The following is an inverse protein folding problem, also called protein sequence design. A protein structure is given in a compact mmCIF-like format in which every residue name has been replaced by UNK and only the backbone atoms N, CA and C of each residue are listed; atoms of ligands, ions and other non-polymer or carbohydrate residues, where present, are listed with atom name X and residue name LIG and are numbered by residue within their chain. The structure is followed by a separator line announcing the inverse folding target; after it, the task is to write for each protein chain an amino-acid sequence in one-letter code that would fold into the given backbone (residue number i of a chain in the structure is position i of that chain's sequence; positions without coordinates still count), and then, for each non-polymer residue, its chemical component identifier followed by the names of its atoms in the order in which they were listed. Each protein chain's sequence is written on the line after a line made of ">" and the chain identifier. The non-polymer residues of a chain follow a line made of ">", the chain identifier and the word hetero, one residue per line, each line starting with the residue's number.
data_IF_194184376057
#
_entry.id   IF_194184376057
#
_cell.length_a   1.000
_cell.length_b   1.000
_cell.length_c   1.000
_cell.angle_alpha   90.00
_cell.angle_beta   90.00
_cell.angle_gamma   90.00
#
_symmetry.space_group_name_H-M   'P 1'
#
loop_
_entity.id
_entity.type
_entity.pdbx_description
1 polymer ?
#
# COMPACT_ATOMS: atom_id res chain seq x y z
N UNK A 1 -10.89 -3.45 -29.59
CA UNK A 1 -10.94 -4.38 -28.13
C UNK A 1 -9.77 -5.47 -28.66
N UNK A 2 -9.56 -6.40 -29.47
CA UNK A 2 -9.16 -7.75 -29.98
C UNK A 2 -7.33 -7.21 -29.65
N UNK A 3 -7.02 -6.54 -30.64
CA UNK A 3 -5.46 -6.30 -30.61
C UNK A 3 -4.84 -5.96 -29.16
N UNK A 4 -5.41 -5.14 -28.28
CA UNK A 4 -4.94 -5.11 -26.98
C UNK A 4 -4.61 -6.57 -26.13
N UNK A 5 -5.37 -7.64 -26.16
CA UNK A 5 -5.54 -8.83 -25.44
C UNK A 5 -4.49 -9.50 -26.46
N UNK A 6 -4.57 -9.46 -27.96
CA UNK A 6 -3.00 -10.03 -28.63
C UNK A 6 -2.10 -9.92 -28.13
N UNK A 7 -1.85 -8.51 -28.24
CA UNK A 7 -0.38 -7.43 -27.25
C UNK A 7 -0.32 -8.27 -25.72
N UNK A 8 -1.19 -8.04 -24.78
CA UNK A 8 -0.79 -8.88 -23.57
C UNK A 8 -0.49 -10.31 -23.66
N UNK A 9 -1.28 -11.18 -24.69
CA UNK A 9 -0.55 -12.73 -24.57
C UNK A 9 0.90 -12.55 -25.19
N UNK A 10 1.19 -12.30 -26.15
CA UNK A 10 2.47 -11.95 -26.70
C UNK A 10 3.64 -11.42 -25.30
N UNK A 11 3.16 -10.23 -25.02
CA UNK A 11 4.13 -10.06 -23.83
C UNK A 11 4.18 -10.75 -22.41
N UNK A 12 2.86 -11.39 -22.24
CA UNK A 12 2.91 -12.93 -21.45
C UNK A 12 4.41 -14.14 -21.48
N UNK A 13 4.14 -14.16 -22.79
CA UNK A 13 4.93 -15.21 -23.39
C UNK A 13 6.21 -14.93 -23.05
N UNK A 14 6.79 -13.66 -23.65
CA UNK A 14 7.97 -13.00 -23.51
C UNK A 14 8.62 -13.15 -22.24
N UNK A 15 7.55 -12.37 -21.20
CA UNK A 15 8.17 -12.75 -19.86
C UNK A 15 7.91 -13.49 -19.13
N UNK A 16 6.97 -14.75 -19.83
CA UNK A 16 7.50 -16.31 -19.32
C UNK A 16 8.67 -16.91 -19.43
N UNK A 17 9.13 -16.63 -20.55
CA UNK A 17 10.60 -17.23 -21.39
C UNK A 17 11.76 -16.93 -20.52
N UNK A 18 11.36 -15.74 -20.52
CA UNK A 18 12.60 -15.08 -19.45
C UNK A 18 12.82 -15.35 -18.37
N UNK A 19 11.78 -15.74 -17.82
CA UNK A 19 11.68 -16.21 -16.01
C UNK A 19 12.40 -17.52 -16.08
N UNK A 20 12.22 -18.53 -17.05
CA UNK A 20 12.68 -19.76 -17.08
C UNK A 20 14.45 -19.26 -17.88
N UNK A 21 14.65 -18.55 -18.78
CA UNK A 21 15.82 -18.34 -19.00
C UNK A 21 16.61 -17.72 -17.52
N UNK A 22 16.29 -17.26 -16.79
CA UNK A 22 17.23 -17.02 -15.36
C UNK A 22 16.65 -18.13 -14.52
N UNK A 23 15.93 -18.82 -14.24
CA UNK A 23 16.03 -20.02 -13.53
C UNK A 23 16.85 -20.97 -14.32
N UNK A 24 17.01 -20.95 -15.49
CA UNK A 24 18.30 -22.08 -16.22
C UNK A 24 19.79 -21.18 -15.71
N UNK A 25 19.91 -19.83 -15.85
CA UNK A 25 20.90 -19.65 -15.64
C UNK A 25 21.06 -19.68 -14.15
N UNK A 26 20.40 -19.23 -13.03
CA UNK A 26 20.42 -19.65 -11.33
C UNK A 26 21.23 -21.40 -11.75
N UNK A 27 20.43 -22.24 -12.22
CA UNK A 27 20.73 -23.82 -12.14
C UNK A 27 22.07 -23.67 -12.56
N UNK A 28 22.87 -23.16 -13.27
CA UNK A 28 23.73 -23.72 -14.35
C UNK A 28 24.78 -23.16 -13.81
N UNK A 29 25.10 -21.71 -12.90
CA UNK A 29 25.76 -20.92 -12.21
C UNK A 29 25.69 -21.72 -10.61
N UNK A 30 24.95 -22.53 -10.08
CA UNK A 30 24.91 -23.31 -8.75
C UNK A 30 23.78 -22.34 -7.57
N UNK A 31 23.56 -21.22 -7.88
CA UNK A 31 22.97 -21.14 -7.80
C UNK A 31 21.15 -20.88 -7.17
N UNK A 32 20.96 -21.87 -6.89
CA UNK A 32 19.98 -23.06 -6.84
C UNK A 32 19.25 -22.71 -4.97
N UNK A 33 17.86 -22.81 -5.21
CA UNK A 33 17.09 -22.87 -3.53
C UNK A 33 16.77 -23.83 -3.37
N UNK A 34 18.03 -24.38 -2.14
CA UNK A 34 17.71 -26.04 -2.26
C UNK A 34 17.04 -26.83 -1.63
N UNK A 35 15.76 -25.60 -1.00
CA UNK A 35 14.75 -26.07 0.04
C UNK A 35 13.52 -26.78 -1.67
N UNK A 36 13.72 -25.71 -2.73
CA UNK A 36 13.03 -26.21 -3.82
C UNK A 36 13.60 -27.19 -4.53
N UNK A 37 15.05 -27.29 -4.23
CA UNK A 37 15.78 -28.57 -4.88
C UNK A 37 15.50 -29.92 -4.59
N UNK A 38 15.24 -29.99 -3.04
CA UNK A 38 14.85 -31.16 -2.04
C UNK A 38 13.30 -31.72 -3.03
N UNK A 39 12.50 -31.26 -2.78
CA UNK A 39 11.18 -30.82 -3.25
C UNK A 39 11.04 -30.98 -4.40
N UNK A 40 11.84 -31.01 -5.26
CA UNK A 40 12.01 -31.38 -7.01
C UNK A 40 12.88 -33.06 -6.96
N UNK A 41 13.54 -33.00 -5.89
CA UNK A 41 14.49 -34.62 -5.79
C UNK A 41 13.44 -35.21 -5.41
N UNK A 42 12.42 -34.86 -4.26
CA UNK A 42 11.73 -35.63 -3.70
C UNK A 42 10.42 -36.36 -5.11
N UNK A 43 10.04 -35.19 -5.78
CA UNK A 43 8.97 -35.54 -6.68
C UNK A 43 9.22 -36.11 -8.36
N UNK A 44 10.98 -36.60 -8.14
CA UNK A 44 11.69 -36.95 -9.16
C UNK A 44 11.74 -38.54 -9.08
N UNK A 45 11.40 -39.09 -8.08
CA UNK A 45 11.70 -40.49 -8.30
C UNK A 45 13.14 -40.94 -7.93
N UNK A 46 13.97 -39.67 -7.29
CA UNK A 46 15.26 -39.81 -7.75
C UNK A 46 15.88 -39.53 -9.35
N UNK A 47 15.26 -39.20 -10.16
CA UNK A 47 15.82 -38.89 -11.30
C UNK A 47 16.38 -37.95 -11.90
N UNK A 48 17.78 -37.48 -11.81
CA UNK A 48 18.01 -35.81 -12.11
C UNK A 48 17.62 -35.05 -12.99
N UNK A 49 17.09 -35.95 -14.07
CA UNK A 49 16.90 -35.49 -15.28
C UNK A 49 15.37 -34.76 -14.76
N UNK A 50 14.66 -35.88 -14.28
CA UNK A 50 13.62 -35.09 -14.10
C UNK A 50 13.17 -34.17 -12.83
N UNK A 51 13.90 -34.45 -12.14
CA UNK A 51 14.53 -33.16 -10.70
C UNK A 51 14.59 -31.89 -11.50
N UNK A 52 15.68 -31.90 -12.25
CA UNK A 52 16.46 -30.45 -13.04
C UNK A 52 14.68 -29.66 -13.80
N UNK A 53 14.30 -30.59 -14.14
CA UNK A 53 12.72 -30.31 -15.22
C UNK A 53 11.86 -29.75 -14.06
N UNK A 54 11.39 -30.62 -13.04
CA UNK A 54 10.66 -30.17 -11.89
C UNK A 54 11.11 -28.89 -10.92
N UNK A 55 12.53 -29.01 -10.60
CA UNK A 55 12.96 -27.48 -10.35
C UNK A 55 12.84 -26.29 -10.75
N UNK A 56 13.02 -26.33 -11.96
CA UNK A 56 12.69 -25.00 -13.06
C UNK A 56 11.14 -24.47 -13.15
N UNK A 57 9.77 -25.60 -13.26
CA UNK A 57 8.91 -24.82 -12.94
C UNK A 57 8.30 -24.11 -11.18
N UNK A 58 8.90 -25.06 -10.50
CA UNK A 58 8.64 -24.72 -8.91
C UNK A 58 9.25 -23.02 -9.04
N UNK A 59 10.50 -23.53 -9.49
CA UNK A 59 11.17 -21.71 -9.14
C UNK A 59 10.50 -20.59 -10.15
N UNK A 60 10.29 -20.57 -11.17
CA UNK A 60 9.45 -20.29 -11.78
C UNK A 60 8.23 -19.44 -11.43
N UNK A 61 7.51 -20.55 -11.07
CA UNK A 61 6.45 -19.92 -9.82
C UNK A 61 6.41 -19.67 -8.48
N UNK A 62 8.10 -19.88 -7.96
CA UNK A 62 8.36 -19.06 -6.52
C UNK A 62 8.34 -17.80 -7.07
N UNK A 63 9.48 -17.19 -8.15
CA UNK A 63 9.45 -16.02 -8.49
C UNK A 63 7.95 -15.07 -8.85
N UNK A 64 7.18 -15.80 -9.66
CA UNK A 64 5.85 -15.35 -9.88
C UNK A 64 5.49 -14.68 -8.74
N UNK A 65 4.94 -15.96 -7.34
CA UNK A 65 4.69 -15.36 -5.94
C UNK A 65 5.59 -14.86 -5.47
N UNK A 66 6.94 -14.41 -5.11
CA UNK A 66 7.60 -13.59 -4.83
C UNK A 66 7.27 -11.93 -5.30
N UNK A 67 6.97 -12.26 -6.18
CA UNK A 67 6.79 -10.83 -7.33
C UNK A 67 5.11 -9.97 -6.64
N UNK A 68 3.92 -11.09 -6.66
CA UNK A 68 2.89 -10.62 -6.28
C UNK A 68 3.02 -10.32 -4.62
N UNK A 69 3.67 -11.53 -3.75
CA UNK A 69 3.87 -10.19 -2.60
C UNK A 69 4.48 -9.55 -2.11
N UNK A 70 5.21 -8.85 -3.28
CA UNK A 70 5.98 -7.68 -2.76
C UNK A 70 5.15 -6.62 -3.84
N UNK A 71 4.49 -7.01 -4.40
CA UNK A 71 3.02 -6.20 -5.30
C UNK A 71 2.67 -5.66 -3.80
N UNK A 72 1.84 -6.45 -2.98
CA UNK A 72 0.96 -6.54 -2.12
C UNK A 72 1.49 -6.11 -0.46
N UNK A 73 2.68 -6.07 -0.62
CA UNK A 73 3.57 -5.26 0.57
C UNK A 73 3.13 -3.84 0.21
N UNK A 74 3.71 -3.41 -0.97
CA UNK A 74 4.28 -2.17 -1.66
C UNK A 74 2.85 -1.83 -1.57
N UNK A 75 1.76 -2.00 -1.97
CA UNK A 75 0.30 -1.88 -2.01
C UNK A 75 -0.24 -1.10 -0.67
N UNK A 76 0.32 -2.28 0.68
CA UNK A 76 -0.16 -2.18 1.79
C UNK A 76 0.43 -0.54 2.55
N UNK A 77 2.22 -0.97 2.02
CA UNK A 77 2.60 0.39 2.32
C UNK A 77 1.89 1.72 2.31
N UNK A 78 1.40 1.67 0.81
CA UNK A 78 1.08 2.66 0.38
C UNK A 78 -0.02 2.97 0.52
N UNK A 79 -0.80 2.20 1.22
CA UNK A 79 -2.50 2.57 1.60
C UNK A 79 -1.90 2.91 2.97
N UNK A 80 -1.01 1.90 3.82
CA UNK A 80 -0.58 2.38 5.35
C UNK A 80 -0.12 3.77 5.27
N UNK A 81 0.57 4.24 4.34
CA UNK A 81 1.40 5.69 4.55
C UNK A 81 0.07 7.16 3.98
N UNK A 82 -0.76 6.33 3.12
CA UNK A 82 -2.14 7.22 2.84
C UNK A 82 -2.88 7.55 3.93
N UNK A 83 -2.92 6.59 4.67
CA UNK A 83 -3.64 6.92 5.75
C UNK A 83 -3.07 7.41 6.87
N UNK A 84 -1.48 7.41 7.41
CA UNK A 84 -0.70 8.47 8.27
C UNK A 84 -0.85 9.57 7.61
N UNK A 85 -0.69 10.12 6.43
CA UNK A 85 -1.09 11.21 5.63
C UNK A 85 -2.50 11.53 6.13
N UNK A 86 -3.26 10.96 5.66
CA UNK A 86 -4.99 11.23 6.27
C UNK A 86 -5.20 11.05 7.72
N UNK A 87 -4.30 10.70 8.63
CA UNK A 87 -4.69 11.35 9.49
C UNK A 87 -4.78 12.70 10.21
N UNK A 88 -5.82 13.21 10.89
CA UNK A 88 -5.99 14.44 11.18
C UNK A 88 -4.96 15.14 11.97
N UNK A 89 -4.51 14.31 12.83
CA UNK A 89 -3.20 14.21 13.77
C UNK A 89 -1.92 14.82 13.30
N UNK A 90 -1.66 13.89 12.49
CA UNK A 90 -0.26 14.10 11.58
C UNK A 90 -0.48 15.18 10.59
N UNK A 91 -1.48 15.54 10.34
CA UNK A 91 -1.45 16.62 9.21
C UNK A 91 -1.49 17.98 10.36
N UNK A 92 -2.21 18.45 11.63
CA UNK A 92 -2.16 19.22 11.93
C UNK A 92 -0.61 19.57 12.35
N UNK A 93 0.12 18.20 12.84
CA UNK A 93 1.86 18.37 13.33
C UNK A 93 2.57 19.17 12.61
N UNK A 94 2.31 18.19 11.21
CA UNK A 94 2.87 19.00 9.96
C UNK A 94 2.76 20.37 9.26
N UNK A 95 1.72 20.69 9.25
CA UNK A 95 1.28 22.39 9.41
C UNK A 95 1.90 22.72 10.40
N UNK A 96 2.41 22.53 12.13
CA UNK A 96 2.57 23.13 12.68
C UNK A 96 2.41 23.56 13.53
N UNK A 97 1.04 22.93 14.04
CA UNK A 97 0.57 23.13 15.50
C UNK A 97 1.34 22.52 16.53
N UNK A 98 1.29 23.33 17.86
CA UNK A 98 1.93 22.60 18.75
C UNK A 98 1.38 21.32 19.72
N UNK A 99 1.78 20.68 20.07
CA UNK A 99 1.06 19.45 20.90
C UNK A 99 0.27 20.08 21.90
N UNK A 100 0.64 21.34 22.32
CA UNK A 100 -0.34 21.78 23.51
C UNK A 100 -1.97 22.21 22.39
N UNK A 101 -1.96 22.64 21.45
CA UNK A 101 -3.28 22.97 20.79
C UNK A 101 -3.89 21.34 19.97
N UNK A 102 -3.05 20.25 19.80
CA UNK A 102 -3.45 19.07 19.32
C UNK A 102 -4.16 18.94 20.61
N UNK A 103 -3.59 18.66 21.82
CA UNK A 103 -4.56 18.39 23.22
C UNK A 103 -5.50 19.12 23.27
N UNK A 104 -5.60 20.59 23.10
CA UNK A 104 -6.70 20.96 23.30
C UNK A 104 -7.75 21.48 22.17
N UNK A 105 -7.52 20.65 21.49
CA UNK A 105 -8.21 20.04 20.02
C UNK A 105 -8.88 18.52 20.02
N UNK A 106 -7.77 17.78 20.72
CA UNK A 106 -8.50 16.21 20.96
C UNK A 106 -8.19 15.78 19.44
N UNK A 107 -8.58 15.67 18.36
CA UNK A 107 -8.53 15.11 17.06
C UNK A 107 -8.81 16.74 16.11
N UNK A 108 -7.85 16.94 15.57
CA UNK A 108 -7.73 18.49 14.77
C UNK A 108 -8.42 18.00 13.84
N UNK A 109 -9.05 18.85 13.38
CA UNK A 109 -9.61 18.24 11.38
C UNK A 109 -9.51 19.77 11.44
N UNK A 110 -9.33 20.25 9.89
CA UNK A 110 -9.74 21.36 8.79
C UNK A 110 -11.16 21.87 9.11
N UNK A 111 -11.41 23.38 9.30
CA UNK A 111 -12.70 23.58 9.21
C UNK A 111 -13.39 23.39 7.48
N UNK A 112 -12.86 23.29 6.51
CA UNK A 112 -13.26 22.80 5.27
C UNK A 112 -13.64 21.73 5.16
N UNK A 113 -12.52 20.72 5.72
CA UNK A 113 -13.31 19.17 6.11
C UNK A 113 -14.61 18.96 6.98
N UNK A 114 -14.40 19.42 7.70
CA UNK A 114 -15.60 19.56 8.82
C UNK A 114 -16.85 19.54 8.45
N UNK A 115 -16.83 20.77 7.78
CA UNK A 115 -18.13 21.40 6.95
C UNK A 115 -18.55 20.13 5.97
N UNK A 116 -17.62 19.50 4.91
CA UNK A 116 -17.60 18.45 4.13
C UNK A 116 -18.51 17.36 5.01
N UNK A 117 -17.51 16.94 5.80
CA UNK A 117 -17.98 15.58 6.83
C UNK A 117 -19.27 15.68 7.44
N UNK A 118 -19.40 16.67 8.38
CA UNK A 118 -20.74 17.14 8.55
C UNK A 118 -21.94 17.68 7.94
N UNK A 119 -21.77 17.67 6.63
CA UNK A 119 -22.61 18.56 5.86
C UNK A 119 -23.32 20.02 6.07
N UNK A 120 -22.44 20.64 6.89
CA UNK A 120 -23.16 21.62 7.66
C UNK A 120 -23.10 23.01 7.03
N UNK A 121 -22.68 24.46 7.37
CA UNK A 121 -22.65 25.40 6.70
C UNK A 121 -21.36 26.32 7.35
N UNK A 122 -20.35 26.85 6.44
CA UNK A 122 -19.38 27.99 7.02
C UNK A 122 -19.94 28.67 8.54
N UNK A 123 -21.06 29.39 8.54
CA UNK A 123 -21.44 29.88 9.07
C UNK A 123 -22.55 29.09 10.37
N UNK A 124 -23.02 28.15 10.46
CA UNK A 124 -23.48 27.27 11.61
C UNK A 124 -21.90 27.21 12.61
N UNK A 125 -21.19 26.43 11.49
CA UNK A 125 -19.83 25.95 12.19
C UNK A 125 -19.10 27.42 13.25
N UNK A 126 -19.08 28.94 12.25
CA UNK A 126 -18.39 29.83 12.77
C UNK A 126 -19.25 29.95 14.25
N UNK A 127 -20.58 29.96 14.36
CA UNK A 127 -21.48 30.45 15.41
C UNK A 127 -21.18 28.87 16.43
N UNK A 128 -21.07 28.15 16.17
CA UNK A 128 -20.95 26.69 16.98
C UNK A 128 -19.42 27.33 17.79
N UNK A 129 -18.59 28.21 17.35
CA UNK A 129 -17.20 27.82 17.38
C UNK A 129 -17.38 29.32 18.59
N UNK A 130 -18.37 30.31 18.57
CA UNK A 130 -18.27 31.50 19.29
C UNK A 130 -19.12 31.24 20.29
N UNK A 131 -20.40 30.43 20.10
CA UNK A 131 -21.44 29.34 21.44
C UNK A 131 -19.91 28.65 22.25
N UNK A 132 -18.63 28.53 22.24
CA UNK A 132 -18.23 27.51 23.11
C UNK A 132 -18.44 26.05 22.37
N UNK A 133 -19.38 25.74 21.48
CA UNK A 133 -19.90 24.24 21.21
C UNK A 133 -18.74 23.29 20.75
N UNK A 134 -17.83 24.15 19.83
CA UNK A 134 -16.54 23.80 19.08
C UNK A 134 -15.24 24.02 20.03
N UNK A 135 -14.56 23.43 19.58
CA UNK A 135 -13.05 24.30 20.14
C UNK A 135 -12.30 24.39 18.53
N UNK A 136 -11.59 25.72 18.16
CA UNK A 136 -10.56 26.01 17.12
C UNK A 136 -10.10 26.70 17.32
N UNK A 137 -9.14 26.65 16.50
CA UNK A 137 -7.41 26.53 16.31
C UNK A 137 -7.24 27.75 15.04
N UNK A 138 -6.87 29.64 14.96
CA UNK A 138 -6.60 29.52 13.65
C UNK A 138 -5.04 29.07 13.58
N UNK A 139 -3.92 28.58 12.99
CA UNK A 139 -2.82 28.47 12.72
C UNK A 139 -2.41 28.87 10.96
N UNK A 140 -1.06 29.71 11.12
CA UNK A 140 -1.24 30.34 9.23
C UNK A 140 -2.00 30.04 8.31
N UNK A 141 -3.15 30.79 8.48
CA UNK A 141 -4.61 31.27 7.98
C UNK A 141 -5.45 29.67 7.85
N UNK A 142 -5.14 29.45 8.57
CA UNK A 142 -6.03 27.58 8.31
C UNK A 142 -6.42 27.36 9.74
N UNK A 143 -7.82 27.56 9.82
CA UNK A 143 -8.63 27.22 10.82
C UNK A 143 -8.86 25.64 11.10
N UNK A 144 -8.11 25.34 12.05
CA UNK A 144 -8.09 23.74 12.67
C UNK A 144 -9.02 23.76 13.76
N UNK A 145 -10.20 22.53 13.90
CA UNK A 145 -11.50 22.38 14.92
C UNK A 145 -11.52 21.20 15.19
N UNK A 146 -12.07 21.01 16.32
CA UNK A 146 -12.56 20.00 17.19
C UNK A 146 -13.47 18.94 16.03
N UNK A 147 -12.77 17.68 15.82
CA UNK A 147 -13.51 16.94 14.85
C UNK A 147 -14.87 16.50 15.89
N UNK A 148 -15.99 16.88 16.34
CA UNK A 148 -17.14 16.69 17.10
C UNK A 148 -18.03 17.09 16.62
N UNK A 149 -19.63 16.30 16.25
CA UNK A 149 -20.65 16.84 15.63
C UNK A 149 -21.39 17.62 16.92
N UNK A 150 -21.87 19.05 16.07
CA UNK A 150 -22.87 19.50 17.69
C UNK A 150 -24.13 19.49 17.08
N UNK A 151 -25.18 18.92 17.89
CA UNK A 151 -26.66 18.65 17.89
C UNK A 151 -26.57 20.53 18.08
#
# INVERSE_FOLDING_TARGET
>A
MLEKFQRRSATNRLLEEKLYEQVVQELVSGQRRDGLWAKALANSDGLEGKAKALYVRYRVQSIKDEIEVNESINEEAIKARAAQLSDPVNRARNCGLSEDQIAYLGTPIEAVRYVKKYRNSEKKLSKAISQGRIRGVIFRGVLWVQDRKYT
#
